data_IF_537290892733
#
_entry.id   IF_537290892733
#
_cell.length_a   1.000
_cell.length_b   1.000
_cell.length_c   1.000
_cell.angle_alpha   90.00
_cell.angle_beta   90.00
_cell.angle_gamma   90.00
#
_symmetry.space_group_name_H-M   'P 1'
#
loop_
_entity.id
_entity.type
_entity.pdbx_description
1 polymer ?
#
# COMPACT_ATOMS: atom_id res chain seq x y z
N UNK A 1 2.46 -15.86 -7.27
CA UNK A 1 3.60 -14.95 -8.01
C UNK A 1 3.21 -13.62 -7.53
N UNK A 2 4.07 -12.77 -6.53
CA UNK A 2 3.90 -11.06 -6.40
C UNK A 2 3.74 -10.70 -7.63
N UNK A 3 2.59 -9.88 -8.26
CA UNK A 3 3.06 -8.84 -9.42
C UNK A 3 3.64 -7.97 -9.05
N UNK A 4 4.89 -7.67 -10.06
CA UNK A 4 5.35 -6.37 -10.39
C UNK A 4 6.62 -5.75 -9.33
N UNK A 5 8.06 -6.34 -9.52
CA UNK A 5 8.64 -5.28 -9.15
C UNK A 5 9.09 -4.21 -10.42
N UNK A 6 7.64 -3.74 -10.39
CA UNK A 6 7.52 -2.34 -11.46
C UNK A 6 7.91 -1.37 -10.48
N UNK A 7 8.65 -0.39 -10.60
CA UNK A 7 8.76 0.33 -9.52
C UNK A 7 7.81 1.41 -10.03
N UNK A 8 7.07 1.95 -9.03
CA UNK A 8 6.09 2.91 -9.03
C UNK A 8 6.32 4.17 -9.41
N UNK A 9 6.79 4.62 -10.42
CA UNK A 9 7.28 6.16 -10.55
C UNK A 9 6.50 7.03 -10.76
N UNK A 10 4.88 6.73 -11.22
CA UNK A 10 3.98 7.44 -11.61
C UNK A 10 2.64 7.36 -11.12
N UNK A 11 2.27 8.46 -11.29
CA UNK A 11 0.52 8.67 -11.18
C UNK A 11 -0.11 7.51 -11.78
N UNK A 12 0.25 6.91 -13.33
CA UNK A 12 -0.42 6.48 -14.06
C UNK A 12 0.08 4.76 -13.52
N UNK A 13 1.41 4.82 -12.93
CA UNK A 13 1.58 3.31 -12.50
C UNK A 13 1.51 3.01 -11.25
N UNK A 14 0.68 3.84 -10.41
CA UNK A 14 0.34 3.45 -8.86
C UNK A 14 -1.27 3.49 -9.73
N UNK A 15 -2.12 3.77 -9.94
CA UNK A 15 -3.74 3.60 -10.50
C UNK A 15 -3.42 2.42 -11.21
N UNK A 16 -2.58 1.94 -11.88
CA UNK A 16 -2.65 1.01 -12.56
C UNK A 16 -2.47 -0.71 -11.44
N UNK A 17 -1.34 -0.63 -10.58
CA UNK A 17 -1.09 -0.96 -9.17
C UNK A 17 -3.01 -1.21 -8.03
N UNK A 18 -3.29 -0.27 -8.05
CA UNK A 18 -5.13 -0.04 -7.49
C UNK A 18 -5.74 -1.04 -8.02
N UNK A 19 -5.89 -0.52 -9.53
CA UNK A 19 -6.44 -1.74 -9.91
C UNK A 19 -6.50 -2.67 -10.46
N UNK A 20 -4.97 -3.57 -10.02
CA UNK A 20 -4.20 -5.10 -10.45
C UNK A 20 -4.74 -5.58 -8.59
N UNK A 21 -4.39 -4.40 -7.74
CA UNK A 21 -4.41 -5.27 -6.48
C UNK A 21 -6.25 -5.11 -6.09
N UNK A 22 -7.21 -4.52 -6.14
CA UNK A 22 -8.65 -5.04 -6.54
C UNK A 22 -9.07 -5.73 -7.03
N UNK A 23 -8.69 -6.13 -8.16
CA UNK A 23 -8.67 -7.52 -8.79
C UNK A 23 -8.58 -8.82 -8.31
N UNK A 24 -6.78 -8.50 -7.85
CA UNK A 24 -6.34 -9.68 -7.30
C UNK A 24 -7.25 -10.35 -5.48
N UNK A 25 -7.60 -9.25 -4.78
CA UNK A 25 -8.29 -9.06 -3.66
C UNK A 25 -10.02 -9.84 -3.91
N UNK A 26 -10.05 -9.75 -4.93
CA UNK A 26 -11.86 -9.87 -6.05
C UNK A 26 -11.28 -11.28 -6.23
N UNK A 27 -10.12 -12.29 -7.12
CA UNK A 27 -10.50 -13.10 -7.31
C UNK A 27 -9.32 -14.36 -6.59
N UNK A 28 -8.97 -13.89 -5.53
CA UNK A 28 -7.97 -14.65 -4.49
C UNK A 28 -8.46 -14.06 -3.15
N UNK A 29 -9.40 -13.93 -2.77
CA UNK A 29 -10.19 -13.23 -1.11
C UNK A 29 -9.54 -14.35 0.08
N UNK A 30 -9.21 -15.29 -0.27
CA UNK A 30 -8.69 -16.26 1.14
C UNK A 30 -7.54 -16.16 0.72
N UNK A 31 -6.17 -15.32 -0.15
CA UNK A 31 -4.88 -15.62 0.19
C UNK A 31 -4.76 -14.25 0.90
N UNK A 32 -5.45 -13.63 1.04
CA UNK A 32 -5.68 -12.21 1.87
C UNK A 32 -5.40 -12.67 3.36
N UNK A 33 -4.64 -11.83 4.20
CA UNK A 33 -4.80 -12.05 5.64
C UNK A 33 -5.93 -11.25 6.61
N UNK A 34 -5.90 -9.29 5.50
CA UNK A 34 -6.60 -8.50 6.04
C UNK A 34 -7.61 -8.60 5.42
N UNK A 35 -8.76 -9.09 5.35
CA UNK A 35 -10.00 -8.64 4.28
C UNK A 35 -11.21 -7.74 4.45
N UNK A 36 -10.75 -7.41 5.91
CA UNK A 36 -12.00 -6.44 5.76
C UNK A 36 -11.14 -5.06 5.92
N UNK A 37 -12.19 -4.00 6.13
CA UNK A 37 -11.10 -2.76 6.02
C UNK A 37 -10.47 -2.49 7.56
N UNK A 38 -11.09 -2.58 8.74
CA UNK A 38 -10.19 -2.53 10.12
C UNK A 38 -8.90 -3.28 9.80
N UNK A 39 -9.06 -4.40 9.70
CA UNK A 39 -8.13 -5.58 9.88
C UNK A 39 -6.83 -4.86 8.81
N UNK A 40 -7.30 -4.49 7.48
CA UNK A 40 -6.85 -3.99 6.97
C UNK A 40 -5.69 -2.46 7.39
N UNK A 41 -6.70 -1.44 7.51
CA UNK A 41 -5.84 -0.10 8.22
C UNK A 41 -5.03 -0.47 9.53
N UNK A 42 -5.45 -1.70 10.28
CA UNK A 42 -4.31 -1.39 10.92
C UNK A 42 -2.81 -2.60 11.45
N UNK A 43 -3.15 -3.55 10.09
CA UNK A 43 -1.68 -3.89 8.87
C UNK A 43 -1.02 -2.78 8.18
N UNK A 44 -1.50 -1.70 7.86
CA UNK A 44 -1.34 -0.85 7.41
C UNK A 44 -1.03 0.35 7.75
N UNK A 45 -0.67 0.64 9.32
CA UNK A 45 -0.47 1.08 10.35
C UNK A 45 0.72 0.64 10.99
N UNK A 46 0.76 -0.94 11.37
CA UNK A 46 1.79 -1.55 11.61
C UNK A 46 3.08 -2.03 11.28
N UNK A 47 2.49 -1.73 9.55
CA UNK A 47 3.52 -2.03 8.36
C UNK A 47 4.21 -0.58 8.91
N UNK A 48 3.40 1.10 8.35
CA UNK A 48 4.27 1.94 8.28
C UNK A 48 4.88 2.38 9.74
N UNK A 49 4.98 1.91 10.68
CA UNK A 49 5.61 1.56 12.44
C UNK A 49 6.97 1.31 12.23
N UNK A 50 7.01 0.12 11.40
CA UNK A 50 8.48 -0.39 11.21
C UNK A 50 9.27 -0.61 9.90
N UNK A 51 8.43 0.08 9.05
CA UNK A 51 8.74 0.43 7.65
C UNK A 51 10.28 1.12 7.24
N UNK A 52 10.83 1.54 8.32
CA UNK A 52 12.75 1.96 8.32
C UNK A 52 13.03 0.63 8.61
N UNK A 53 12.89 0.00 9.72
CA UNK A 53 13.84 -1.45 10.08
C UNK A 53 13.28 -2.35 8.34
N UNK A 54 12.45 -2.62 7.78
CA UNK A 54 11.94 -3.22 6.54
C UNK A 54 13.53 -3.25 5.82
N UNK A 55 13.17 -1.78 5.14
CA UNK A 55 14.31 -0.79 4.39
C UNK A 55 15.67 -1.26 4.90
N UNK A 56 15.92 -1.32 6.25
CA UNK A 56 17.42 -1.53 6.88
C UNK A 56 17.64 -3.13 6.94
N UNK A 57 16.56 -3.70 7.21
CA UNK A 57 17.20 -5.04 7.09
C UNK A 57 17.34 -5.88 5.47
N UNK A 58 16.73 -5.27 4.61
CA UNK A 58 16.95 -5.42 3.38
C UNK A 58 18.13 -4.68 1.97
N UNK A 59 18.44 -4.01 3.37
CA UNK A 59 19.66 -2.98 2.29
C UNK A 59 19.55 -2.16 1.40
N UNK A 60 18.15 -1.87 1.57
CA UNK A 60 16.84 -0.75 0.71
C UNK A 60 17.71 0.39 1.53
N UNK A 61 17.24 1.82 0.35
CA UNK A 61 17.53 3.27 0.87
C UNK A 61 15.86 3.67 1.90
N UNK A 62 16.36 4.13 2.68
CA UNK A 62 15.31 4.39 3.94
C UNK A 62 14.79 5.52 3.31
N UNK A 63 13.38 5.45 2.90
CA UNK A 63 12.46 6.60 2.18
C UNK A 63 12.52 8.06 3.36
N UNK A 64 13.01 9.30 2.87
CA UNK A 64 13.59 10.52 3.51
C UNK A 64 12.30 11.32 3.44
N UNK A 65 11.82 11.38 2.31
CA UNK A 65 10.90 12.58 1.58
C UNK A 65 9.43 11.93 1.76
N UNK A 66 9.15 11.20 2.10
CA UNK A 66 7.50 10.69 2.20
C UNK A 66 6.74 11.83 2.55
N UNK A 67 5.83 12.09 1.22
CA UNK A 67 4.73 13.01 1.38
C UNK A 67 3.43 12.56 2.02
N UNK A 68 3.67 12.26 3.60
CA UNK A 68 2.68 11.86 4.65
C UNK A 68 1.55 12.76 4.28
N UNK A 69 1.01 13.88 4.00
CA UNK A 69 0.11 14.54 3.95
C UNK A 69 -1.12 14.36 2.50
N UNK A 70 -0.35 14.24 1.47
CA UNK A 70 -0.51 13.42 0.49
C UNK A 70 -1.08 11.93 0.37
N UNK A 71 -0.79 10.78 1.38
CA UNK A 71 -1.37 9.56 2.15
C UNK A 71 -2.45 9.71 2.84
N UNK A 72 -2.18 10.75 3.55
CA UNK A 72 -3.43 11.60 4.33
C UNK A 72 -4.89 11.43 3.71
N UNK A 73 -4.50 12.53 2.98
CA UNK A 73 -5.62 13.03 1.56
C UNK A 73 -6.28 12.31 0.93
N UNK A 74 -5.80 11.23 0.59
CA UNK A 74 -5.67 9.58 -0.49
C UNK A 74 -6.86 9.40 0.60
N UNK A 75 -6.69 8.53 1.91
CA UNK A 75 -7.69 7.72 2.81
C UNK A 75 -8.69 9.00 3.34
N UNK A 76 -8.13 10.14 3.21
CA UNK A 76 -9.95 11.17 3.45
C UNK A 76 -10.64 10.89 2.66
N UNK A 77 -10.14 11.27 1.17
CA UNK A 77 -11.23 11.15 -0.01
C UNK A 77 -11.68 10.09 -0.52
N UNK A 78 -11.03 8.96 0.20
CA UNK A 78 -11.82 7.46 -0.06
C UNK A 78 -12.89 7.81 0.86
N UNK A 79 -12.61 8.24 2.01
CA UNK A 79 -13.42 7.57 3.37
C UNK A 79 -14.78 8.51 3.12
N UNK A 80 -14.64 9.68 2.77
CA UNK A 80 -15.80 11.00 2.93
C UNK A 80 -16.23 10.68 1.29
N UNK A 81 -15.55 10.62 0.38
CA UNK A 81 -16.03 11.76 -0.94
C UNK A 81 -16.13 10.61 -2.09
N UNK A 82 -15.38 10.22 -2.37
CA UNK A 82 -15.68 9.20 -3.19
C UNK A 82 -15.78 7.53 -3.01
#
# INVERSE_FOLDING_TARGET
MNPCDKEIKTKADFLAFLTLYNQDLHSCPEEWANRDLASFLDALKDWIEEMEQYYINTKQEVPSDVNWKVLYDMLMAARIYE
#
